data_IF_126014146375
#
_entry.id   IF_126014146375
#
_cell.length_a   1.000
_cell.length_b   1.000
_cell.length_c   1.000
_cell.angle_alpha   90.00
_cell.angle_beta   90.00
_cell.angle_gamma   90.00
#
_symmetry.space_group_name_H-M   'P 1'
#
loop_
_entity.id
_entity.type
_entity.pdbx_description
1 polymer ?
#
# COMPACT_ATOMS: atom_id res chain seq x y z
N UNK A 1 -40.69 20.78 50.63
CA UNK A 1 -39.61 19.73 50.50
C UNK A 1 -38.79 19.96 49.51
N UNK A 2 -37.63 20.86 49.47
CA UNK A 2 -37.29 21.30 48.42
C UNK A 2 -35.60 20.23 48.54
N UNK A 3 -35.96 19.68 47.43
CA UNK A 3 -34.61 18.23 47.32
C UNK A 3 -33.16 19.38 47.25
N UNK A 4 -32.41 19.09 48.00
CA UNK A 4 -30.51 18.65 48.19
C UNK A 4 -29.81 18.61 46.98
N UNK A 5 -29.33 19.79 46.28
CA UNK A 5 -28.77 19.05 45.26
C UNK A 5 -27.32 18.71 45.40
N UNK A 6 -26.78 18.29 46.16
CA UNK A 6 -25.31 17.87 46.68
C UNK A 6 -25.15 16.77 46.55
N UNK A 7 -26.04 15.92 45.94
CA UNK A 7 -25.82 13.80 46.24
C UNK A 7 -24.62 13.75 44.85
N UNK A 8 -23.87 13.78 44.94
CA UNK A 8 -22.49 13.02 44.29
C UNK A 8 -22.56 11.89 44.79
N UNK A 9 -23.03 11.11 43.61
CA UNK A 9 -22.75 9.27 44.04
C UNK A 9 -21.41 8.86 43.51
N UNK A 10 -20.75 8.89 44.65
CA UNK A 10 -19.49 8.04 44.89
C UNK A 10 -19.85 6.82 46.11
N UNK A 11 -20.19 6.00 45.28
CA UNK A 11 -20.89 4.55 45.70
C UNK A 11 -19.57 4.10 46.80
N UNK A 12 -20.21 3.80 48.23
CA UNK A 12 -19.34 3.16 49.11
C UNK A 12 -18.23 1.71 48.47
N UNK A 13 -18.46 1.32 47.45
CA UNK A 13 -18.14 0.03 46.69
C UNK A 13 -16.86 0.62 45.96
N UNK A 14 -17.06 1.95 45.81
CA UNK A 14 -16.04 2.64 45.10
C UNK A 14 -14.42 2.52 45.69
N UNK A 15 -14.80 3.17 46.95
CA UNK A 15 -13.80 3.17 48.36
C UNK A 15 -13.76 1.70 49.02
N UNK A 16 -14.43 0.94 48.70
CA UNK A 16 -13.82 -0.51 48.99
C UNK A 16 -12.71 -1.17 48.32
N UNK A 17 -13.19 -1.30 46.75
CA UNK A 17 -12.05 -1.60 45.95
C UNK A 17 -10.56 -1.08 45.41
N UNK A 18 -10.31 -0.19 45.96
CA UNK A 18 -9.13 0.94 45.61
C UNK A 18 -8.01 0.64 46.84
N UNK A 19 -8.16 -0.37 47.47
CA UNK A 19 -6.89 -1.26 48.15
C UNK A 19 -6.10 -1.52 47.73
N UNK A 20 -5.02 -0.79 46.76
CA UNK A 20 -3.81 -1.42 46.38
C UNK A 20 -2.57 -0.80 47.23
N UNK A 21 -2.70 -1.93 48.31
CA UNK A 21 -1.50 -1.06 49.34
C UNK A 21 -0.14 -1.29 48.96
N UNK A 22 0.34 -0.47 48.50
CA UNK A 22 1.93 0.05 48.43
C UNK A 22 2.77 -0.15 49.73
N UNK A 23 3.78 -1.09 49.33
CA UNK A 23 4.56 -1.54 50.45
C UNK A 23 5.62 0.14 51.19
N UNK A 24 4.99 -0.18 52.43
CA UNK A 24 5.69 1.20 52.91
C UNK A 24 7.22 1.13 52.44
N UNK A 25 7.67 2.70 52.33
CA UNK A 25 9.08 3.04 52.11
C UNK A 25 10.16 1.86 53.03
N UNK A 26 9.89 1.96 54.24
CA UNK A 26 10.13 0.53 55.15
C UNK A 26 10.23 -0.60 54.95
N UNK A 27 9.45 -1.00 53.89
CA UNK A 27 9.50 -2.44 53.85
C UNK A 27 10.25 -2.66 52.01
N UNK A 28 10.12 -1.22 51.62
CA UNK A 28 11.28 -1.65 50.46
C UNK A 28 12.97 -1.83 51.00
N UNK A 29 13.36 -1.31 52.18
CA UNK A 29 14.64 -1.28 52.96
C UNK A 29 14.56 -2.48 53.51
N UNK A 30 14.12 -3.68 53.83
CA UNK A 30 13.95 -4.65 54.02
C UNK A 30 14.90 -5.72 52.90
N UNK A 31 16.16 -5.70 53.35
CA UNK A 31 17.55 -6.89 53.04
C UNK A 31 16.46 -8.09 52.83
N UNK A 32 16.70 -8.89 51.49
CA UNK A 32 15.85 -10.33 51.65
C UNK A 32 16.30 -11.28 52.62
N UNK A 33 15.65 -12.29 53.31
CA UNK A 33 16.28 -13.30 54.26
C UNK A 33 17.13 -13.94 54.17
N UNK A 34 18.02 -14.57 54.11
CA UNK A 34 19.36 -15.42 54.34
C UNK A 34 18.88 -16.47 52.87
N UNK A 35 17.59 -17.19 53.58
CA UNK A 35 16.75 -17.87 52.90
C UNK A 35 16.64 -17.82 50.78
N UNK A 36 15.98 -16.87 51.25
CA UNK A 36 15.36 -15.97 50.07
C UNK A 36 16.56 -15.91 48.80
N UNK A 37 17.52 -15.19 49.43
CA UNK A 37 19.18 -14.89 48.27
C UNK A 37 19.52 -16.24 48.13
N UNK A 38 19.93 -17.38 48.74
CA UNK A 38 20.07 -19.20 48.34
C UNK A 38 19.57 -19.23 47.30
N UNK A 39 18.20 -18.94 46.97
CA UNK A 39 17.17 -19.60 45.94
C UNK A 39 17.57 -18.43 45.18
N UNK A 40 17.67 -17.23 45.41
CA UNK A 40 17.92 -16.72 44.29
C UNK A 40 19.41 -17.09 43.30
N UNK A 41 20.02 -17.11 44.37
CA UNK A 41 21.13 -17.51 43.81
C UNK A 41 21.31 -19.14 43.25
N UNK A 42 20.46 -19.96 43.36
CA UNK A 42 20.42 -21.25 42.66
C UNK A 42 19.66 -21.15 41.20
N UNK A 43 18.41 -20.29 41.44
CA UNK A 43 17.99 -19.76 40.24
C UNK A 43 19.11 -19.32 39.28
N UNK A 44 20.07 -18.66 39.39
CA UNK A 44 20.62 -17.35 38.80
C UNK A 44 22.03 -18.47 38.24
N UNK A 45 22.11 -19.82 38.45
CA UNK A 45 23.47 -20.43 38.09
C UNK A 45 22.52 -21.29 37.39
N UNK A 46 21.13 -21.72 37.19
CA UNK A 46 20.55 -22.65 36.60
C UNK A 46 20.71 -22.01 35.24
N UNK A 47 20.24 -20.61 35.52
CA UNK A 47 19.85 -19.81 34.17
C UNK A 47 21.30 -19.60 33.30
N UNK A 48 22.55 -19.68 34.39
CA UNK A 48 23.72 -19.22 33.81
C UNK A 48 24.41 -20.64 32.83
N UNK A 49 24.03 -21.77 33.31
CA UNK A 49 24.53 -22.96 33.07
C UNK A 49 23.51 -24.04 31.70
N UNK A 50 22.10 -23.07 31.75
CA UNK A 50 21.09 -23.46 30.58
C UNK A 50 21.72 -22.38 28.98
N UNK A 51 22.56 -21.38 29.56
CA UNK A 51 22.57 -20.44 28.79
C UNK A 51 23.94 -20.79 28.13
N UNK A 52 25.04 -21.35 28.47
CA UNK A 52 25.96 -21.70 28.04
C UNK A 52 25.37 -23.24 27.67
N UNK A 53 24.89 -23.91 27.79
CA UNK A 53 24.77 -25.11 26.94
C UNK A 53 24.10 -24.29 25.69
N UNK A 54 23.37 -23.93 25.64
CA UNK A 54 22.88 -22.87 24.54
C UNK A 54 23.79 -22.38 22.80
N UNK A 55 25.11 -21.90 23.92
CA UNK A 55 25.81 -20.91 22.97
C UNK A 55 26.99 -22.08 22.14
N UNK A 56 26.82 -23.34 22.67
CA UNK A 56 28.47 -24.17 22.38
C UNK A 56 27.39 -25.43 21.22
N UNK A 57 25.94 -25.57 21.59
CA UNK A 57 25.12 -26.29 20.58
C UNK A 57 24.99 -25.49 19.01
N UNK A 58 25.11 -24.08 19.32
CA UNK A 58 24.90 -23.17 18.20
C UNK A 58 25.98 -22.92 16.95
N UNK A 59 26.73 -23.54 17.37
CA UNK A 59 28.58 -22.83 16.58
C UNK A 59 28.72 -24.09 16.09
N UNK A 60 28.26 -25.33 16.24
CA UNK A 60 28.60 -26.59 15.63
C UNK A 60 27.37 -26.81 14.38
N UNK A 61 26.33 -25.64 14.62
CA UNK A 61 24.65 -25.92 13.56
C UNK A 61 25.17 -24.96 12.35
N UNK A 62 26.27 -23.60 12.59
CA UNK A 62 26.58 -22.66 11.53
C UNK A 62 27.45 -22.71 10.93
N UNK A 63 28.47 -23.49 11.06
CA UNK A 63 29.90 -24.07 9.74
C UNK A 63 28.85 -24.96 8.80
N UNK A 64 28.50 -25.93 9.60
CA UNK A 64 27.76 -26.96 8.44
C UNK A 64 26.57 -26.31 7.58
N UNK A 65 26.10 -25.89 8.01
CA UNK A 65 25.12 -24.59 7.20
C UNK A 65 25.26 -23.83 6.34
N UNK A 66 26.68 -22.95 6.59
CA UNK A 66 27.58 -22.04 5.59
C UNK A 66 28.60 -23.22 4.88
N UNK A 67 28.62 -24.24 5.29
CA UNK A 67 29.91 -24.88 4.14
C UNK A 67 28.60 -25.82 3.38
N UNK A 68 27.15 -26.12 3.71
CA UNK A 68 26.25 -26.60 2.47
C UNK A 68 25.91 -25.56 1.62
N UNK A 69 25.63 -24.41 2.35
CA UNK A 69 25.21 -22.94 1.37
C UNK A 69 26.19 -22.49 0.64
N UNK A 70 27.54 -22.95 0.85
CA UNK A 70 28.81 -22.84 -0.35
C UNK A 70 29.16 -23.70 -1.48
N UNK A 71 28.91 -25.00 -1.23
CA UNK A 71 29.02 -25.97 -1.99
C UNK A 71 27.45 -25.94 -2.63
N UNK A 72 26.48 -25.64 -2.66
CA UNK A 72 24.99 -25.21 -3.53
C UNK A 72 25.45 -23.91 -3.99
N UNK A 73 25.94 -23.31 -3.08
CA UNK A 73 26.48 -21.87 -4.59
C UNK A 73 27.33 -22.10 -5.35
N UNK A 74 28.45 -23.10 -4.74
CA UNK A 74 29.47 -23.79 -6.21
C UNK A 74 28.97 -24.55 -7.35
N UNK A 75 28.08 -25.23 -6.59
CA UNK A 75 26.88 -26.03 -7.77
C UNK A 75 25.43 -25.30 -8.81
N UNK A 76 25.49 -24.61 -8.31
CA UNK A 76 24.67 -23.38 -8.83
C UNK A 76 25.45 -22.39 -10.15
N UNK A 77 26.48 -22.13 -9.46
CA UNK A 77 27.71 -21.29 -10.48
C UNK A 77 28.27 -22.09 -11.46
N UNK A 78 28.84 -23.89 -11.52
CA UNK A 78 28.90 -24.92 -11.88
C UNK A 78 27.94 -25.22 -13.10
N UNK A 79 26.68 -25.40 -12.67
CA UNK A 79 25.36 -25.52 -13.38
C UNK A 79 25.06 -23.95 -14.40
N UNK A 80 25.50 -22.94 -13.59
CA UNK A 80 25.38 -21.36 -14.90
C UNK A 80 26.60 -21.35 -15.63
N UNK A 81 27.60 -22.25 -15.79
CA UNK A 81 28.67 -22.06 -16.74
C UNK A 81 28.37 -22.67 -17.89
N UNK A 82 27.65 -24.22 -17.38
CA UNK A 82 27.22 -24.99 -18.02
C UNK A 82 26.28 -24.59 -19.00
N UNK A 83 25.16 -23.78 -18.69
CA UNK A 83 24.10 -23.68 -19.54
C UNK A 83 25.09 -22.41 -20.52
N UNK A 84 25.45 -22.07 -20.31
CA UNK A 84 26.30 -21.03 -21.34
C UNK A 84 26.56 -21.62 -23.29
N UNK A 85 25.96 -22.73 -23.16
CA UNK A 85 26.35 -23.06 -23.96
C UNK A 85 25.26 -24.30 -24.92
N UNK A 86 24.78 -23.76 -25.55
CA UNK A 86 23.71 -24.21 -26.85
C UNK A 86 22.37 -24.06 -26.10
N UNK A 87 21.38 -22.90 -27.39
CA UNK A 87 20.26 -23.19 -28.00
C UNK A 87 18.98 -22.63 -26.93
N UNK A 88 17.85 -21.65 -27.52
CA UNK A 88 16.97 -21.73 -27.35
C UNK A 88 16.37 -20.39 -27.09
N UNK A 89 15.94 -19.90 -28.78
CA UNK A 89 15.67 -18.56 -29.39
C UNK A 89 14.59 -18.14 -28.20
N UNK A 90 13.83 -17.11 -27.55
CA UNK A 90 12.93 -16.49 -27.13
C UNK A 90 12.92 -15.11 -27.85
N UNK A 91 12.41 -15.26 -29.23
CA UNK A 91 12.03 -13.95 -29.97
C UNK A 91 11.29 -12.99 -29.49
N UNK A 92 12.08 -11.91 -28.58
CA UNK A 92 11.76 -10.55 -28.09
C UNK A 92 12.43 -9.57 -29.00
N UNK A 93 12.94 -9.88 -29.99
CA UNK A 93 13.61 -8.72 -30.71
C UNK A 93 13.51 -8.95 -32.07
N UNK A 94 12.43 -8.21 -32.45
CA UNK A 94 12.30 -8.04 -33.78
C UNK A 94 11.60 -6.33 -33.77
N UNK A 95 12.33 -5.34 -34.08
CA UNK A 95 11.77 -3.72 -34.24
C UNK A 95 10.59 -4.20 -34.91
N UNK A 96 9.64 -3.66 -35.00
CA UNK A 96 8.43 -3.39 -35.82
C UNK A 96 8.30 -1.74 -36.15
N UNK A 97 8.66 -1.76 -37.38
CA UNK A 97 8.69 -0.08 -37.82
C UNK A 97 6.83 0.16 -37.62
N UNK A 98 6.53 0.70 -36.86
CA UNK A 98 5.18 1.42 -37.16
C UNK A 98 5.77 3.12 -37.15
N UNK A 99 4.63 3.71 -38.10
CA UNK A 99 5.34 4.55 -38.10
C UNK A 99 5.10 5.99 -37.17
N UNK A 100 6.32 7.45 -37.38
CA UNK A 100 6.07 8.03 -36.45
C UNK A 100 5.25 8.72 -35.23
N UNK A 101 5.90 7.67 -34.30
CA UNK A 101 4.70 8.25 -32.87
C UNK A 101 5.84 9.65 -32.77
N UNK A 102 4.97 10.64 -32.12
CA UNK A 102 5.81 11.89 -31.66
C UNK A 102 6.99 11.42 -30.86
N UNK A 103 8.05 11.35 -30.45
CA UNK A 103 8.93 11.30 -29.65
C UNK A 103 8.44 12.24 -28.40
N UNK A 104 7.90 11.53 -27.76
CA UNK A 104 7.98 12.42 -26.24
C UNK A 104 9.73 12.92 -25.84
N UNK A 105 9.41 14.24 -25.49
CA UNK A 105 11.26 14.92 -25.36
C UNK A 105 11.02 14.92 -23.81
N UNK A 106 12.26 14.17 -23.31
CA UNK A 106 12.35 14.04 -21.59
C UNK A 106 12.53 15.55 -21.11
N UNK A 107 12.14 16.87 -22.17
CA UNK A 107 12.74 17.99 -21.44
C UNK A 107 10.67 18.33 -21.28
N UNK A 108 9.84 17.88 -21.61
CA UNK A 108 8.33 18.13 -20.96
C UNK A 108 7.57 16.78 -21.46
N UNK A 109 7.97 15.85 -20.25
CA UNK A 109 7.25 14.70 -20.66
C UNK A 109 5.38 14.81 -20.78
N UNK A 110 4.79 15.75 -20.67
CA UNK A 110 3.14 16.01 -20.51
C UNK A 110 2.79 16.60 -21.46
N UNK A 111 3.58 17.21 -22.78
CA UNK A 111 3.55 18.14 -23.82
C UNK A 111 2.47 17.41 -24.57
N UNK A 112 1.33 18.28 -25.13
CA UNK A 112 0.63 17.41 -26.01
C UNK A 112 -0.36 16.92 -25.60
N UNK A 113 -0.45 16.15 -24.09
CA UNK A 113 -1.78 15.56 -23.41
C UNK A 113 -2.48 16.62 -22.74
N UNK A 114 -3.64 16.28 -22.14
CA UNK A 114 -4.47 16.52 -21.31
C UNK A 114 -3.64 17.08 -20.06
N UNK A 115 -2.52 15.95 -19.80
CA UNK A 115 -1.71 16.24 -18.08
C UNK A 115 -1.01 17.30 -18.20
N UNK A 116 -0.93 17.85 -19.49
CA UNK A 116 0.02 19.32 -19.44
C UNK A 116 -1.03 20.79 -18.12
N UNK A 117 -2.34 20.54 -18.28
CA UNK A 117 -2.77 21.24 -17.47
C UNK A 117 -3.11 20.86 -16.12
N UNK A 118 -3.02 19.38 -15.89
CA UNK A 118 -3.09 18.96 -14.72
C UNK A 118 -2.14 19.46 -13.15
N UNK A 119 -2.32 19.12 -12.17
CA UNK A 119 -1.11 19.68 -10.82
C UNK A 119 -0.07 18.66 -11.08
N UNK A 120 0.94 19.26 -10.01
CA UNK A 120 1.70 18.59 -10.00
C UNK A 120 1.47 17.41 -8.42
N UNK A 121 1.71 15.84 -8.41
CA UNK A 121 1.30 15.56 -7.35
C UNK A 121 0.17 15.68 -6.48
N UNK A 122 1.05 15.96 -5.02
CA UNK A 122 -0.43 16.06 -3.62
C UNK A 122 -1.19 17.06 -3.89
N UNK A 123 -0.62 18.60 -4.78
CA UNK A 123 -1.71 19.67 -5.40
C UNK A 123 -3.00 19.26 -6.28
N UNK A 124 -2.68 18.00 -6.59
CA UNK A 124 -3.99 17.66 -7.17
C UNK A 124 -4.84 17.28 -6.85
N UNK A 125 -4.91 16.44 -5.54
CA UNK A 125 -5.71 16.24 -4.68
C UNK A 125 -6.48 17.35 -3.49
N UNK A 126 -6.97 18.14 -3.97
CA UNK A 126 -7.45 19.54 -3.43
C UNK A 126 -8.81 18.68 -3.10
N UNK A 127 -9.25 18.29 -1.47
CA UNK A 127 -10.72 18.29 -0.83
C UNK A 127 -11.86 19.50 -1.30
N UNK A 128 -13.25 19.45 -1.85
CA UNK A 128 -13.92 20.73 -1.34
C UNK A 128 -14.15 21.19 -0.02
N UNK A 129 -14.71 22.16 -0.09
CA UNK A 129 -15.60 22.52 1.44
C UNK A 129 -16.71 21.36 1.80
N UNK A 130 -15.93 21.18 3.28
CA UNK A 130 -16.37 20.37 4.00
C UNK A 130 -18.03 21.02 4.48
N UNK A 131 -19.18 19.93 3.76
CA UNK A 131 -20.23 19.96 4.66
C UNK A 131 -21.05 18.86 5.12
N UNK A 132 -21.28 18.77 6.36
CA UNK A 132 -22.32 18.23 7.28
C UNK A 132 -22.94 17.34 6.36
N UNK A 133 -22.74 15.87 6.54
CA UNK A 133 -23.55 15.14 5.59
C UNK A 133 -23.80 13.51 6.23
N UNK A 134 -24.71 12.48 5.97
CA UNK A 134 -24.39 11.56 6.35
C UNK A 134 -24.54 11.34 8.00
N UNK A 135 -25.12 12.10 8.86
CA UNK A 135 -24.94 12.48 10.35
C UNK A 135 -23.53 13.05 10.59
N UNK A 136 -22.72 12.81 9.73
CA UNK A 136 -21.21 13.68 10.58
C UNK A 136 -21.73 15.65 10.41
N UNK A 137 -20.38 15.67 11.16
CA UNK A 137 -20.59 17.12 11.21
C UNK A 137 -19.63 17.77 10.11
N UNK A 138 -19.52 18.98 9.76
CA UNK A 138 -18.92 19.40 8.69
C UNK A 138 -16.91 19.04 9.30
N UNK A 139 -17.34 19.39 10.42
CA UNK A 139 -15.69 18.78 10.47
C UNK A 139 -15.44 17.64 10.79
N UNK A 140 -16.29 16.85 10.82
CA UNK A 140 -16.49 14.96 10.58
C UNK A 140 -15.58 14.67 9.06
N UNK A 141 -16.35 15.37 8.51
CA UNK A 141 -16.15 15.24 6.87
C UNK A 141 -14.88 15.94 6.53
N UNK A 142 -14.43 17.07 6.73
CA UNK A 142 -13.09 17.70 6.58
C UNK A 142 -12.08 16.60 7.11
N UNK A 143 -12.24 16.13 7.96
CA UNK A 143 -11.19 14.53 8.63
C UNK A 143 -11.74 13.67 7.83
N UNK A 144 -12.32 13.36 7.21
CA UNK A 144 -12.75 12.24 6.62
C UNK A 144 -12.18 12.39 5.06
N UNK A 145 -12.28 13.83 4.31
CA UNK A 145 -11.54 14.31 2.97
C UNK A 145 -9.94 14.34 3.37
N UNK A 146 -9.59 14.17 4.75
CA UNK A 146 -7.75 14.78 4.61
C UNK A 146 -7.38 12.97 5.12
N UNK A 147 -8.17 12.08 5.52
CA UNK A 147 -7.66 10.75 5.77
C UNK A 147 -7.84 10.42 4.12
N UNK A 148 -9.47 10.46 3.24
CA UNK A 148 -8.90 9.72 1.90
C UNK A 148 -8.35 10.37 0.96
N UNK A 149 -7.79 11.92 1.22
CA UNK A 149 -6.45 12.49 0.52
C UNK A 149 -5.20 11.86 0.57
N UNK A 150 -5.01 11.34 2.30
CA UNK A 150 -3.66 10.90 2.18
C UNK A 150 -3.77 9.35 1.71
N UNK A 151 -4.44 8.58 2.01
CA UNK A 151 -4.90 7.47 1.06
C UNK A 151 -4.13 7.18 -0.15
N UNK A 152 -5.19 8.53 -0.80
CA UNK A 152 -4.65 8.49 -2.45
C UNK A 152 -3.75 9.07 -2.75
N UNK A 153 -2.55 10.12 -1.89
CA UNK A 153 -1.21 10.07 -2.27
C UNK A 153 -0.79 9.31 -1.82
N UNK A 154 -0.82 8.03 -1.06
CA UNK A 154 -0.10 7.14 -0.09
C UNK A 154 -0.14 5.76 -1.23
N UNK A 155 -1.01 5.82 -2.45
CA UNK A 155 -1.69 4.69 -3.10
C UNK A 155 -0.67 5.39 -4.93
N UNK A 156 -0.93 6.34 -5.17
CA UNK A 156 -0.53 6.76 -6.17
C UNK A 156 0.71 7.88 -6.13
N UNK A 157 1.22 8.02 -4.85
CA UNK A 157 2.36 8.98 -4.99
C UNK A 157 3.57 8.41 -4.53
N UNK A 158 3.41 7.98 -3.75
CA UNK A 158 5.08 6.84 -2.75
C UNK A 158 5.98 6.45 -3.86
N UNK A 159 6.94 6.77 -3.70
CA UNK A 159 8.34 6.50 -4.72
C UNK A 159 8.62 5.14 -4.31
N UNK A 160 8.44 4.93 -3.17
CA UNK A 160 9.45 3.63 -3.03
C UNK A 160 7.86 2.27 -3.48
N UNK A 161 6.65 2.66 -3.34
CA UNK A 161 6.13 2.05 -3.04
C UNK A 161 6.00 1.79 -4.58
N UNK A 162 5.63 2.80 -6.03
CA UNK A 162 6.00 2.78 -7.24
C UNK A 162 6.79 1.52 -7.93
N UNK A 163 7.76 1.70 -7.63
CA UNK A 163 9.14 1.17 -8.00
C UNK A 163 9.34 -0.55 -7.19
N UNK A 164 8.15 -1.23 -6.93
CA UNK A 164 7.98 -2.56 -6.53
C UNK A 164 8.67 -2.35 -4.70
N UNK A 165 8.31 -1.38 -4.25
CA UNK A 165 9.21 -1.48 -2.44
C UNK A 165 7.40 -1.89 -1.54
N UNK A 166 7.78 -1.87 -0.27
CA UNK A 166 6.60 -2.35 0.28
C UNK A 166 6.08 -0.97 0.62
N UNK A 167 4.49 -1.26 0.21
CA UNK A 167 3.34 -0.07 0.39
C UNK A 167 3.24 0.41 1.96
N UNK A 168 4.09 0.83 2.83
CA UNK A 168 4.31 1.08 4.04
C UNK A 168 2.80 2.13 4.58
N UNK A 169 3.32 3.35 3.65
CA UNK A 169 2.84 4.53 3.59
C UNK A 169 1.35 4.05 3.53
N UNK A 170 0.40 3.80 2.57
CA UNK A 170 -0.32 3.53 2.24
C UNK A 170 -0.95 2.16 3.12
N UNK A 171 -0.53 1.38 4.18
CA UNK A 171 -0.89 0.37 5.40
C UNK A 171 -0.80 1.80 6.41
N UNK A 172 -0.23 2.38 6.52
CA UNK A 172 -0.55 3.49 7.75
C UNK A 172 -1.41 4.41 7.24
N UNK A 173 -1.78 4.85 6.29
CA UNK A 173 -3.01 5.71 5.00
C UNK A 173 -4.33 5.00 5.60
N UNK A 174 -4.45 3.84 5.55
CA UNK A 174 -5.47 2.57 5.57
C UNK A 174 -5.83 2.80 7.12
N UNK A 175 -5.17 3.19 8.12
CA UNK A 175 -5.86 2.73 9.18
C UNK A 175 -5.91 1.52 10.30
N UNK A 176 -6.12 1.74 11.67
CA UNK A 176 -5.90 0.33 12.39
C UNK A 176 -6.74 -0.34 11.84
N UNK A 177 -7.98 -0.12 11.63
CA UNK A 177 -9.40 -1.26 10.97
C UNK A 177 -9.01 -2.01 10.38
N UNK A 178 -8.60 -1.70 8.65
CA UNK A 178 -8.36 -1.90 8.15
C UNK A 178 -6.82 -2.37 7.22
N UNK A 179 -5.81 -2.14 7.89
CA UNK A 179 -4.19 -2.05 8.30
C UNK A 179 -4.00 -3.97 8.08
N UNK A 180 -4.37 -4.83 8.83
CA UNK A 180 -4.22 -5.91 8.72
C UNK A 180 -4.43 -6.83 7.50
N UNK A 181 -5.60 -6.35 7.48
CA UNK A 181 -6.84 -6.86 6.01
C UNK A 181 -5.42 -6.87 5.15
N UNK A 182 -5.29 -5.34 4.52
CA UNK A 182 -4.41 -4.57 4.01
C UNK A 182 -3.13 -5.59 3.41
N UNK A 183 -2.42 -5.42 4.44
CA UNK A 183 -1.08 -5.78 4.72
C UNK A 183 -1.10 -7.97 4.17
N UNK A 184 -2.37 -8.42 5.04
CA UNK A 184 -2.17 -9.90 5.02
C UNK A 184 -2.59 -10.67 3.52
N UNK A 185 -3.54 -9.27 2.54
CA UNK A 185 -3.90 -9.69 1.34
C UNK A 185 -3.12 -9.55 0.52
N UNK A 186 -1.87 -8.44 0.59
CA UNK A 186 -1.39 -7.86 -0.39
C UNK A 186 -0.70 -8.88 -1.57
N UNK A 187 -0.71 -10.23 -0.76
CA UNK A 187 -0.05 -11.42 -1.67
C UNK A 187 -0.94 -12.53 -1.87
N UNK A 188 -2.37 -11.67 -2.00
CA UNK A 188 -3.39 -13.18 -2.47
C UNK A 188 -3.30 -13.63 -3.66
N UNK A 189 -3.38 -14.77 -3.81
CA UNK A 189 -3.43 -15.70 -5.16
C UNK A 189 -5.47 -15.47 -5.34
N UNK A 190 -6.35 -15.39 -4.81
CA UNK A 190 -7.60 -15.08 -5.05
C UNK A 190 -7.68 -13.45 -5.33
N UNK A 191 -7.79 -13.19 -6.75
CA UNK A 191 -8.05 -12.03 -7.14
C UNK A 191 -8.30 -11.26 -6.81
N UNK A 192 -9.83 -11.97 -6.41
CA UNK A 192 -11.17 -10.32 -5.78
C UNK A 192 -10.71 -10.03 -3.93
N UNK A 193 -9.63 -10.74 -3.35
CA UNK A 193 -9.60 -10.27 -2.09
C UNK A 193 -7.77 -9.48 -2.32
N UNK A 194 -7.18 -9.69 -3.33
CA UNK A 194 -6.20 -9.25 -3.73
C UNK A 194 -5.99 -7.89 -3.15
N UNK A 195 -4.57 -7.35 -2.16
CA UNK A 195 -5.31 -5.67 -1.51
C UNK A 195 -3.58 -5.10 -2.87
N UNK A 196 -2.80 -5.96 -3.47
CA UNK A 196 -1.57 -5.59 -4.14
C UNK A 196 -2.59 -3.94 -4.75
N UNK A 197 -3.49 -4.22 -5.87
CA UNK A 197 -4.48 -3.03 -6.73
C UNK A 197 -4.82 -2.16 -5.74
N UNK A 198 -4.60 -2.13 -4.53
CA UNK A 198 -5.24 -0.50 -4.12
C UNK A 198 -3.96 0.13 -4.33
N UNK A 199 -2.73 -0.12 -4.44
CA UNK A 199 -1.47 0.78 -4.90
C UNK A 199 -1.06 0.36 -5.72
N UNK A 200 -0.35 2.06 -6.30
CA UNK A 200 0.05 1.69 -7.94
C UNK A 200 1.36 1.35 -7.50
N UNK A 201 1.77 -0.10 -8.02
CA UNK A 201 2.96 -0.63 -8.07
C UNK A 201 3.59 -1.05 -9.32
N UNK A 202 4.35 -0.40 -9.81
CA UNK A 202 5.29 -0.97 -11.25
C UNK A 202 5.80 -2.32 -11.03
N UNK A 203 5.96 -3.41 -11.69
CA UNK A 203 6.22 -4.86 -11.85
C UNK A 203 8.29 -4.50 -11.85
N UNK A 204 8.91 -4.88 -10.77
CA UNK A 204 10.29 -4.91 -10.94
C UNK A 204 11.11 -4.58 -11.78
N UNK A 205 11.54 -4.04 -12.48
CA UNK A 205 12.76 -3.79 -13.45
C UNK A 205 11.79 -3.42 -14.48
N UNK A 206 11.04 -2.92 -14.72
CA UNK A 206 9.45 -2.62 -15.75
C UNK A 206 9.83 -1.11 -15.80
N UNK A 207 9.79 -0.55 -15.10
CA UNK A 207 9.91 1.06 -15.41
C UNK A 207 10.83 1.98 -14.35
N UNK A 208 10.92 3.24 -14.90
CA UNK A 208 11.53 4.13 -14.06
C UNK A 208 11.05 5.45 -14.31
N UNK A 209 11.23 6.17 -13.29
CA UNK A 209 9.87 7.61 -13.38
C UNK A 209 11.18 8.38 -14.27
N UNK A 210 10.37 8.94 -15.54
CA UNK A 210 11.13 10.31 -16.12
C UNK A 210 10.38 11.60 -15.40
N UNK A 211 11.74 12.03 -14.38
CA UNK A 211 11.52 13.13 -13.68
C UNK A 211 11.21 13.20 -12.21
N UNK A 212 11.10 14.17 -11.31
CA UNK A 212 10.49 14.05 -10.48
C UNK A 212 8.76 14.37 -10.46
N UNK A 213 8.00 14.67 -11.13
CA UNK A 213 6.52 14.61 -11.52
C UNK A 213 5.83 13.85 -11.63
N UNK A 214 4.65 13.70 -11.38
CA UNK A 214 3.31 13.12 -11.33
C UNK A 214 2.68 13.92 -11.82
N UNK A 215 1.58 14.26 -12.86
CA UNK A 215 0.00 14.98 -12.83
C UNK A 215 -0.60 14.02 -12.56
N UNK A 216 -1.71 15.29 -11.91
CA UNK A 216 -2.42 14.65 -10.89
C UNK A 216 -3.94 15.38 -11.34
N UNK A 217 -5.07 14.92 -11.70
CA UNK A 217 -6.22 15.44 -11.67
C UNK A 217 -7.53 14.88 -11.39
N UNK A 218 -8.55 15.35 -10.73
CA UNK A 218 -9.78 14.10 -10.15
C UNK A 218 -10.69 15.40 -9.16
N UNK A 219 -10.89 14.68 -8.19
CA UNK A 219 -12.44 15.27 -7.55
C UNK A 219 -12.90 14.25 -6.62
N UNK A 220 -13.04 14.72 -5.09
CA UNK A 220 -13.97 13.78 -4.20
C UNK A 220 -15.31 14.56 -3.86
N UNK A 221 -16.05 13.78 -3.14
CA UNK A 221 -17.25 14.33 -3.10
C UNK A 221 -17.77 13.52 -1.38
N UNK A 222 -18.61 13.91 -0.84
CA UNK A 222 -19.19 13.11 0.35
C UNK A 222 -20.52 13.42 -0.02
N UNK A 223 -21.34 12.21 0.73
CA UNK A 223 -22.72 11.89 0.44
C UNK A 223 -23.02 10.67 1.53
N UNK A 224 -24.29 11.09 1.80
CA UNK A 224 -24.84 9.63 2.75
C UNK A 224 -24.48 8.53 1.91
N UNK A 225 -24.09 7.62 2.96
CA UNK A 225 -23.95 6.35 3.16
C UNK A 225 -24.32 5.24 3.80
N UNK A 226 -24.34 4.10 3.51
CA UNK A 226 -24.54 2.98 4.57
C UNK A 226 -23.93 1.86 3.89
N UNK A 227 -23.45 0.90 4.36
CA UNK A 227 -22.62 -0.44 4.21
C UNK A 227 -22.40 -1.40 5.49
N UNK A 228 -23.21 -2.82 5.09
CA UNK A 228 -22.82 -3.38 6.15
C UNK A 228 -23.40 -3.19 7.82
N UNK A 229 -24.54 -1.95 7.66
CA UNK A 229 -25.42 -1.82 9.29
C UNK A 229 -25.21 -0.53 9.35
N UNK A 230 -23.32 -0.23 8.95
CA UNK A 230 -22.50 0.94 9.49
C UNK A 230 -23.42 2.58 8.71
N UNK A 231 -23.33 3.60 9.18
CA UNK A 231 -23.91 4.76 8.83
C UNK A 231 -23.01 5.58 9.26
N UNK A 232 -23.52 6.66 7.72
CA UNK A 232 -22.18 7.44 7.90
C UNK A 232 -22.32 8.22 6.37
N UNK A 233 -20.63 9.09 6.19
CA UNK A 233 -20.34 9.72 4.93
C UNK A 233 -19.78 8.79 4.32
N UNK A 234 -20.61 8.71 3.00
CA UNK A 234 -19.68 8.22 1.96
C UNK A 234 -18.59 9.15 1.19
N UNK A 235 -17.26 9.21 0.98
CA UNK A 235 -16.37 10.20 0.40
C UNK A 235 -15.82 9.31 -1.28
N UNK A 236 -16.63 9.71 -1.60
CA UNK A 236 -16.61 8.80 -3.06
C UNK A 236 -15.28 9.89 -4.22
N UNK A 237 -14.55 9.09 -4.91
CA UNK A 237 -13.42 10.04 -5.40
C UNK A 237 -13.06 8.92 -6.81
N UNK A 238 -12.52 9.93 -7.65
CA UNK A 238 -12.05 9.50 -8.54
C UNK A 238 -10.95 10.73 -9.22
N UNK A 239 -9.84 9.67 -9.44
CA UNK A 239 -8.39 10.57 -9.88
C UNK A 239 -7.84 9.43 -10.68
N UNK A 240 -7.21 10.79 -11.78
CA UNK A 240 -6.37 10.39 -12.55
C UNK A 240 -4.34 10.86 -12.03
N UNK A 241 -3.58 9.61 -12.31
CA UNK A 241 -2.57 10.34 -12.01
C UNK A 241 -2.01 9.54 -13.16
N UNK A 242 -0.56 10.66 -13.90
CA UNK A 242 -0.30 10.34 -15.13
C UNK A 242 1.49 10.28 -14.50
N UNK A 243 2.16 9.22 -14.97
CA UNK A 243 3.66 9.15 -14.52
C UNK A 243 4.40 9.08 -16.13
N UNK A 244 5.73 9.96 -16.18
CA UNK A 244 6.12 9.66 -17.28
C UNK A 244 7.37 8.87 -16.76
N UNK A 245 7.03 7.38 -18.03
CA UNK A 245 7.91 6.56 -17.59
C UNK A 245 8.84 6.08 -19.05
N UNK A 246 9.82 5.29 -18.42
CA UNK A 246 11.05 4.76 -19.35
C UNK A 246 11.13 3.23 -18.77
N UNK A 247 11.59 2.97 -19.56
CA UNK A 247 12.35 1.42 -19.33
C UNK A 247 13.38 1.71 -18.64
N UNK A 248 13.71 1.06 -17.33
CA UNK A 248 15.09 1.49 -17.03
C UNK A 248 16.30 1.23 -17.52
N UNK A 249 17.26 2.77 -17.75
CA UNK A 249 18.57 2.37 -18.36
C UNK A 249 17.88 2.99 -20.39
N UNK A 250 16.72 3.07 -20.46
CA UNK A 250 16.25 3.36 -22.15
C UNK A 250 15.33 4.43 -22.05
N UNK A 251 15.76 5.74 -22.22
CA UNK A 251 15.33 7.39 -22.28
C UNK A 251 14.59 7.08 -23.57
N UNK A 252 14.78 7.01 -24.62
CA UNK A 252 13.95 6.55 -25.93
C UNK A 252 12.78 5.88 -26.21
N UNK A 253 12.34 5.16 -24.60
CA UNK A 253 11.30 4.04 -24.48
C UNK A 253 9.97 5.45 -23.45
N UNK A 254 9.99 6.45 -23.98
CA UNK A 254 9.70 7.23 -22.60
C UNK A 254 8.13 7.06 -23.40
N UNK A 255 7.38 7.40 -22.02
CA UNK A 255 6.00 7.09 -22.21
C UNK A 255 5.02 7.70 -20.98
N UNK A 256 3.78 7.97 -21.23
CA UNK A 256 3.08 8.36 -20.26
C UNK A 256 1.77 7.05 -19.91
N UNK A 257 1.70 6.34 -18.28
CA UNK A 257 1.06 5.74 -18.29
C UNK A 257 0.31 6.66 -16.93
N UNK A 258 -1.33 6.23 -17.80
CA UNK A 258 -2.29 6.94 -17.01
C UNK A 258 -3.08 5.98 -15.74
N UNK A 259 -3.00 6.42 -14.61
CA UNK A 259 -3.68 5.30 -13.52
C UNK A 259 -5.13 6.35 -13.16
N UNK A 260 -6.51 5.48 -13.24
CA UNK A 260 -7.42 6.02 -12.71
C UNK A 260 -7.74 5.02 -11.73
N UNK A 261 -7.79 6.04 -10.68
CA UNK A 261 -8.55 5.26 -8.87
C UNK A 261 -9.62 6.35 -8.62
N UNK A 262 -10.57 5.07 -8.43
CA UNK A 262 -11.74 5.68 -8.28
C UNK A 262 -12.35 4.38 -7.04
N UNK A 263 -13.16 5.22 -6.48
CA UNK A 263 -13.90 4.35 -5.59
C UNK A 263 -14.06 5.07 -3.80
N UNK A 264 -14.91 4.15 -2.80
CA UNK A 264 -16.20 5.39 -2.10
C UNK A 264 -15.09 4.66 -0.63
N UNK A 265 -15.01 5.54 0.29
CA UNK A 265 -14.45 5.15 1.63
C UNK A 265 -15.50 5.50 2.90
N UNK A 266 -16.44 4.53 3.20
CA UNK A 266 -17.24 5.18 4.12
C UNK A 266 -16.47 5.79 5.32
N UNK A 267 -17.26 6.44 6.22
CA UNK A 267 -16.84 7.04 7.15
C UNK A 267 -17.62 7.83 8.45
N UNK A 268 -17.87 6.63 9.83
CA UNK A 268 -18.99 6.65 10.23
C UNK A 268 -18.90 7.04 11.90
N UNK A 269 -19.23 7.66 12.91
CA UNK A 269 -18.71 7.28 14.10
C UNK A 269 -19.10 5.94 14.53
N UNK A 270 -18.01 5.57 15.67
CA UNK A 270 -18.03 4.64 16.90
C UNK A 270 -17.45 4.89 17.71
N UNK A 271 -18.03 5.05 19.11
CA UNK A 271 -17.39 5.29 20.47
C UNK A 271 -16.33 6.47 20.79
N UNK A 272 -17.36 7.75 19.82
CA UNK A 272 -16.71 8.78 19.56
C UNK A 272 -15.39 8.70 19.00
N UNK A 273 -14.96 8.18 17.98
CA UNK A 273 -14.02 8.28 17.19
C UNK A 273 -14.56 7.86 15.58
N UNK A 274 -13.76 8.38 14.71
CA UNK A 274 -14.42 8.38 13.46
C UNK A 274 -13.27 7.30 12.68
N UNK A 275 -14.43 6.18 12.05
CA UNK A 275 -13.73 5.14 11.56
C UNK A 275 -14.20 5.20 10.28
N UNK A 276 -13.33 4.08 9.71
CA UNK A 276 -13.32 4.47 8.05
C UNK A 276 -14.00 2.69 7.83
N UNK A 277 -14.35 2.30 6.87
CA UNK A 277 -14.28 0.99 5.97
C UNK A 277 -14.49 1.34 4.34
N UNK A 278 -13.25 0.90 3.62
CA UNK A 278 -12.97 0.89 2.21
C UNK A 278 -14.20 0.17 1.60
N UNK A 279 -15.33 0.74 1.01
CA UNK A 279 -16.89 0.53 0.13
C UNK A 279 -15.79 -0.15 -1.07
N UNK A 280 -15.34 0.40 -2.07
CA UNK A 280 -14.82 0.36 -3.00
C UNK A 280 -13.47 0.78 -3.31
N UNK A 281 -12.47 0.11 -4.11
CA UNK A 281 -11.56 0.70 -4.26
C UNK A 281 -10.76 -0.24 -5.45
N UNK A 282 -10.80 0.67 -7.32
CA UNK A 282 -10.61 0.24 -7.99
C UNK A 282 -9.24 1.03 -8.60
N UNK A 283 -8.55 0.07 -9.35
CA UNK A 283 -7.23 0.73 -10.12
C UNK A 283 -7.45 0.38 -11.74
N UNK A 284 -7.11 1.46 -12.18
CA UNK A 284 -6.98 0.86 -14.07
C UNK A 284 -5.76 1.78 -14.59
N UNK A 285 -5.23 1.10 -15.16
CA UNK A 285 -3.83 1.68 -16.08
C UNK A 285 -3.75 1.94 -17.64
N UNK A 286 -3.78 2.32 -18.03
CA UNK A 286 -3.21 2.37 -19.44
C UNK A 286 -2.25 2.85 -19.78
N UNK A 287 -1.33 2.97 -20.79
CA UNK A 287 -1.04 1.64 -21.38
C UNK A 287 -0.53 0.55 -20.80
N UNK A 288 -0.83 -0.25 -20.46
CA UNK A 288 -0.47 -1.88 -19.29
C UNK A 288 -0.84 -2.88 -20.12
N UNK A 289 -0.02 -4.45 -19.73
CA UNK A 289 -0.03 -5.36 -20.20
C UNK A 289 -1.46 -6.30 -19.10
N UNK A 290 -2.67 -6.80 -20.33
CA UNK A 290 -3.51 -7.52 -19.77
C UNK A 290 -3.41 -9.08 -19.24
N UNK A 291 -2.24 -9.93 -20.34
CA UNK A 291 -1.67 -11.11 -20.20
C UNK A 291 -1.30 -10.96 -18.70
N UNK A 292 -0.92 -10.46 -18.23
CA UNK A 292 -0.24 -10.86 -16.49
C UNK A 292 -1.17 -10.30 -15.73
N UNK A 293 -1.59 -10.79 -14.84
CA UNK A 293 -2.00 -10.97 -13.62
C UNK A 293 -1.44 -10.93 -12.08
N UNK A 294 -0.54 -10.59 -12.00
CA UNK A 294 0.41 -11.36 -10.42
C UNK A 294 0.14 -9.84 -9.46
N UNK A 295 -0.81 -8.79 -9.95
CA UNK A 295 -1.13 -7.56 -9.30
C UNK A 295 0.17 -6.72 -9.57
N UNK A 296 1.01 -6.57 -10.28
CA UNK A 296 1.80 -5.63 -10.61
C UNK A 296 1.33 -4.55 -11.58
N UNK A 297 1.54 -3.51 -11.68
CA UNK A 297 1.29 -3.08 -13.52
C UNK A 297 2.30 -3.08 -14.25
N UNK A 298 2.36 -3.88 -15.53
CA UNK A 298 3.19 -4.05 -16.67
C UNK A 298 3.13 -3.22 -17.53
N UNK A 299 3.76 -2.09 -17.63
CA UNK A 299 3.88 -1.29 -18.55
C UNK A 299 3.76 -1.41 -19.87
N UNK A 300 3.15 -0.86 -20.80
CA UNK A 300 3.16 -1.50 -22.25
C UNK A 300 3.74 0.06 -22.93
N UNK A 301 5.28 -0.09 -23.74
CA UNK A 301 5.52 0.81 -24.16
C UNK A 301 4.58 0.78 -25.62
N UNK A 302 5.48 1.77 -26.82
CA UNK A 302 5.28 1.21 -28.38
C UNK A 302 6.23 0.48 -28.93
N UNK A 303 6.87 -0.05 -28.19
CA UNK A 303 8.14 -0.86 -28.83
C UNK A 303 7.75 -2.38 -28.25
N UNK A 304 6.71 -2.09 -27.10
CA UNK A 304 6.22 -3.62 -26.65
C UNK A 304 5.96 -4.84 -27.66
N UNK A 305 6.25 -5.60 -27.49
CA UNK A 305 5.69 -6.88 -28.40
C UNK A 305 4.24 -7.40 -27.87
N UNK A 306 3.51 -7.79 -28.99
CA UNK A 306 2.37 -8.06 -29.48
C UNK A 306 1.50 -8.48 -27.93
N UNK A 307 0.92 -8.54 -28.13
CA UNK A 307 0.39 -9.07 -26.22
C UNK A 307 -0.52 -10.24 -26.73
N UNK A 308 -0.46 -11.60 -25.96
CA UNK A 308 -1.20 -12.70 -25.98
C UNK A 308 -2.37 -12.84 -26.59
N UNK A 309 -2.86 -11.54 -25.47
CA UNK A 309 -4.55 -11.54 -25.23
C UNK A 309 -4.82 -9.64 -25.26
N UNK A 310 -4.55 -9.31 -26.88
CA UNK A 310 -4.64 -7.95 -26.74
C UNK A 310 -6.46 -7.62 -26.07
N UNK A 311 -6.63 -6.41 -25.77
CA UNK A 311 -7.62 -5.56 -25.25
C UNK A 311 -8.55 -6.00 -26.04
N UNK A 312 -10.06 -6.43 -25.69
CA UNK A 312 -10.75 -6.35 -26.44
C UNK A 312 -12.35 -5.31 -26.24
N UNK A 313 -12.60 -4.95 -27.04
CA UNK A 313 -13.72 -3.56 -26.93
C UNK A 313 -13.41 -2.48 -28.04
N UNK A 314 -14.34 -1.36 -28.04
CA UNK A 314 -14.12 -0.04 -28.41
C UNK A 314 -12.67 0.46 -27.63
N UNK A 315 -12.02 1.54 -28.59
CA UNK A 315 -11.09 2.11 -28.21
C UNK A 315 -11.24 3.09 -27.21
N UNK A 316 -10.61 2.80 -26.10
CA UNK A 316 -10.60 4.11 -24.68
C UNK A 316 -9.90 4.76 -24.51
N UNK A 317 -10.25 6.28 -24.39
CA UNK A 317 -9.54 7.49 -23.92
C UNK A 317 -8.89 7.05 -22.70
N UNK A 318 -8.26 6.93 -21.71
CA UNK A 318 -7.45 6.51 -20.67
C UNK A 318 -7.38 8.07 -19.67
N UNK A 319 -7.72 9.14 -20.30
CA UNK A 319 -8.12 10.61 -19.80
C UNK A 319 -9.66 10.94 -19.58
N UNK A 320 -10.36 10.23 -20.02
CA UNK A 320 -12.02 10.35 -20.27
C UNK A 320 -12.39 9.80 -18.95
N UNK A 321 -12.50 10.89 -18.22
CA UNK A 321 -13.64 10.03 -16.99
C UNK A 321 -14.80 10.09 -16.68
N UNK A 322 -15.50 10.76 -17.84
CA UNK A 322 -17.03 10.80 -18.25
C UNK A 322 -17.62 9.25 -18.44
N UNK A 323 -16.82 8.21 -18.52
CA UNK A 323 -17.26 7.17 -18.93
C UNK A 323 -17.22 6.53 -17.66
N UNK A 324 -17.79 5.39 -17.07
CA UNK A 324 -17.92 4.41 -16.25
C UNK A 324 -16.36 3.74 -15.99
N UNK A 325 -16.09 3.33 -14.82
CA UNK A 325 -14.36 2.86 -14.48
C UNK A 325 -14.50 1.35 -15.64
N UNK A 326 -13.70 0.96 -16.13
CA UNK A 326 -13.59 -0.31 -16.52
C UNK A 326 -13.80 -1.34 -16.20
N UNK A 327 -14.47 -2.80 -16.29
CA UNK A 327 -14.69 -3.59 -15.40
C UNK A 327 -13.17 -3.88 -15.29
N UNK A 328 -13.30 -4.70 -13.53
CA UNK A 328 -11.67 -5.39 -13.46
C UNK A 328 -11.42 -6.49 -14.26
N UNK A 329 -12.73 -7.42 -14.58
CA UNK A 329 -12.32 -8.37 -15.82
C UNK A 329 -11.91 -8.25 -17.26
N UNK A 330 -12.01 -6.62 -17.62
CA UNK A 330 -11.90 -6.18 -19.30
C UNK A 330 -11.06 -5.39 -19.21
N UNK A 331 -9.41 -6.07 -20.50
CA UNK A 331 -8.89 -5.46 -20.60
C UNK A 331 -9.21 -4.50 -22.26
N UNK A 332 -9.34 -3.37 -22.01
CA UNK A 332 -9.65 -2.48 -22.80
C UNK A 332 -8.44 -2.08 -23.78
N UNK A 333 -8.72 -1.82 -25.15
CA UNK A 333 -7.53 -1.23 -25.91
C UNK A 333 -7.61 -0.18 -25.53
N UNK A 334 -6.37 0.51 -25.42
CA UNK A 334 -5.92 1.93 -25.47
C UNK A 334 -6.07 2.57 -27.38
N UNK A 335 -7.07 4.16 -27.13
CA UNK A 335 -6.72 5.25 -27.75
C UNK A 335 -5.11 5.82 -27.77
N UNK A 336 -4.29 5.83 -26.59
CA UNK A 336 -3.50 6.23 -27.16
C UNK A 336 -3.39 7.04 -25.66
N UNK A 337 -1.65 7.80 -25.43
CA UNK A 337 -1.63 8.74 -24.22
C UNK A 337 -0.96 10.26 -24.35
#
# INVERSE_FOLDING_TARGET
MPGDPDRLLFDEDFVKNAAFTEPSARERGKRPGWRKRRRLARAERRRRRAMTRQRRGSRLKTTGTVLAVLVALAAVGALGWKVRGGRGLSPETTPVRRGAVPTLRAADPFEGSPAAAYADGAAGITPPAATATGGLSARDVEAAYARTRKRLVAAGLDRPTLLGGSPDAFARAVGPDERSYFVTNLNNPDLGKRTRSWVVTFAPNTAALSGPVIKVHGTMSAHPSAVNHLRGAGVRFDYLFVYPIERPGSPATLERLVVRLSGEVLFYPSGGTLHSHTSRWELFSDPARCDVRDGFIHPAYHDSAPERSPGTGPAHDPYDQSQAMPDDEKCLRSSGT
#
